data_IF_898501014862
#
_entry.id   IF_898501014862
#
_cell.length_a   1.000
_cell.length_b   1.000
_cell.length_c   1.000
_cell.angle_alpha   90.00
_cell.angle_beta   90.00
_cell.angle_gamma   90.00
#
_symmetry.space_group_name_H-M   'P 1'
#
loop_
_entity.id
_entity.type
_entity.pdbx_description
1 polymer ?
#
# COMPACT_ATOMS: atom_id res chain seq x y z
N UNK A 1 -24.33 10.40 -9.01
CA UNK A 1 -23.67 11.70 -8.80
C UNK A 1 -22.10 11.60 -9.23
N UNK A 2 -21.34 12.49 -9.12
CA UNK A 2 -20.07 12.45 -9.49
C UNK A 2 -18.80 11.83 -8.51
N UNK A 3 -17.81 11.58 -8.73
CA UNK A 3 -17.07 11.41 -8.00
C UNK A 3 -16.65 12.78 -7.30
N UNK A 4 -16.62 13.94 -7.88
CA UNK A 4 -16.01 15.23 -7.19
C UNK A 4 -17.54 15.03 -6.16
N UNK A 5 -18.25 15.10 -6.49
CA UNK A 5 -19.56 14.90 -5.45
C UNK A 5 -19.21 14.01 -4.08
N UNK A 6 -18.84 13.20 -4.23
CA UNK A 6 -18.54 11.88 -2.97
C UNK A 6 -17.25 12.75 -2.16
N UNK A 7 -16.57 13.34 -2.67
CA UNK A 7 -14.87 14.19 -1.99
C UNK A 7 -15.58 14.92 -1.32
N UNK A 8 -17.20 16.21 -1.95
CA UNK A 8 -17.45 16.91 -1.30
C UNK A 8 -18.28 16.95 -0.20
N UNK A 9 -18.93 15.76 -0.01
CA UNK A 9 -20.11 15.01 1.04
C UNK A 9 -19.39 15.02 2.09
N UNK A 10 -18.12 13.43 1.56
CA UNK A 10 -17.08 13.44 2.66
C UNK A 10 -17.74 12.27 3.02
N UNK A 11 -18.78 11.74 2.83
CA UNK A 11 -19.57 10.16 3.57
C UNK A 11 -18.27 8.81 3.17
N UNK A 12 -17.53 8.61 2.26
CA UNK A 12 -16.63 8.53 1.91
C UNK A 12 -15.44 7.86 3.56
N UNK A 13 -15.13 8.87 3.69
CA UNK A 13 -14.65 9.53 5.52
C UNK A 13 -15.45 8.11 6.44
N UNK A 14 -16.63 7.98 6.35
CA UNK A 14 -17.01 7.19 7.52
C UNK A 14 -16.86 5.73 7.24
N UNK A 15 -16.49 5.26 5.76
CA UNK A 15 -16.75 4.08 4.93
C UNK A 15 -14.93 3.06 5.40
N UNK A 16 -13.77 4.62 4.65
CA UNK A 16 -12.80 4.22 5.10
C UNK A 16 -12.26 4.53 6.44
N UNK A 17 -13.02 5.22 7.62
CA UNK A 17 -12.49 4.65 8.94
C UNK A 17 -13.19 3.53 9.07
N UNK A 18 -14.01 2.78 9.09
CA UNK A 18 -14.34 1.57 9.66
C UNK A 18 -13.63 0.46 8.68
N UNK A 19 -13.14 0.61 7.82
CA UNK A 19 -12.16 -0.11 7.33
C UNK A 19 -10.48 0.09 8.28
N UNK A 20 -10.17 1.60 8.68
CA UNK A 20 -9.34 1.20 9.12
C UNK A 20 -9.45 0.87 10.94
N UNK A 21 -10.96 1.16 11.13
CA UNK A 21 -11.01 0.35 12.43
C UNK A 21 -10.76 -1.11 12.95
N UNK A 22 -11.31 -1.80 11.71
CA UNK A 22 -10.84 -2.94 11.24
C UNK A 22 -9.92 -3.31 11.30
N UNK A 23 -9.07 -3.18 10.21
CA UNK A 23 -7.51 -3.30 10.15
C UNK A 23 -6.78 -3.33 11.61
N UNK A 24 -6.84 -2.27 12.01
CA UNK A 24 -6.19 -1.82 13.31
C UNK A 24 -6.38 -2.84 14.38
N UNK A 25 -7.11 -4.04 14.51
CA UNK A 25 -7.40 -4.82 15.45
C UNK A 25 -6.11 -6.17 15.11
N UNK A 26 -5.96 -6.02 13.66
CA UNK A 26 -4.91 -6.79 12.89
C UNK A 26 -3.44 -6.15 12.45
N UNK A 27 -3.49 -4.94 13.21
CA UNK A 27 -2.32 -4.16 12.76
C UNK A 27 -1.37 -4.55 12.80
N UNK A 28 -0.78 -5.20 14.17
CA UNK A 28 0.30 -6.11 14.62
C UNK A 28 1.06 -6.95 13.22
N UNK A 29 0.24 -7.53 12.92
CA UNK A 29 0.34 -9.03 12.16
C UNK A 29 0.55 -8.58 11.09
N UNK A 30 0.00 -7.61 10.45
CA UNK A 30 -0.34 -6.87 9.09
C UNK A 30 0.90 -5.98 8.73
N UNK A 31 1.39 -5.19 9.99
CA UNK A 31 3.11 -4.45 9.40
C UNK A 31 3.66 -5.24 9.78
N UNK A 32 3.86 -6.38 10.75
CA UNK A 32 4.72 -7.65 10.44
C UNK A 32 4.82 -8.31 8.97
N UNK A 33 3.95 -8.43 8.51
CA UNK A 33 4.38 -9.48 7.10
C UNK A 33 4.89 -8.24 6.67
N UNK A 34 4.22 -7.16 6.58
CA UNK A 34 4.69 -6.36 5.30
C UNK A 34 6.08 -5.50 5.77
N UNK A 35 6.85 -6.28 6.65
CA UNK A 35 8.64 -5.83 6.79
C UNK A 35 8.98 -7.03 6.69
N UNK A 36 8.33 -8.20 7.04
CA UNK A 36 9.25 -9.34 7.32
C UNK A 36 9.99 -10.32 5.88
N UNK A 37 8.79 -9.66 4.89
CA UNK A 37 9.08 -10.41 3.47
C UNK A 37 10.26 -9.15 2.96
N UNK A 38 9.69 -8.04 2.50
CA UNK A 38 10.57 -7.09 2.37
C UNK A 38 12.32 -7.44 3.29
N UNK A 39 12.34 -7.76 3.97
CA UNK A 39 13.58 -7.87 5.12
C UNK A 39 14.58 -8.92 4.73
N UNK A 40 13.61 -10.32 4.23
CA UNK A 40 14.21 -10.91 3.69
C UNK A 40 14.83 -11.05 2.46
N UNK A 41 13.98 -10.15 1.34
CA UNK A 41 14.42 -9.96 0.33
C UNK A 41 15.68 -9.30 0.41
N UNK A 42 15.55 -7.92 1.00
CA UNK A 42 17.44 -7.13 1.56
C UNK A 42 18.48 -8.17 2.09
N UNK A 43 17.72 -8.58 3.15
CA UNK A 43 19.24 -9.54 3.24
C UNK A 43 19.57 -10.91 2.49
N UNK A 44 18.64 -11.40 2.01
CA UNK A 44 18.52 -12.54 0.90
C UNK A 44 19.58 -12.08 0.43
N UNK A 45 19.09 -11.37 -1.04
CA UNK A 45 19.13 -10.55 -2.45
C UNK A 45 20.45 -9.84 -2.20
N UNK A 46 19.83 -9.05 -1.05
CA UNK A 46 21.06 -8.33 -1.22
C UNK A 46 22.29 -7.81 -0.09
N UNK A 47 22.56 -8.85 0.46
CA UNK A 47 24.18 -9.71 0.89
C UNK A 47 24.21 -10.56 0.24
N UNK A 48 23.65 -11.21 -0.33
CA UNK A 48 23.79 -12.29 -1.03
C UNK A 48 24.66 -12.16 -2.56
N UNK A 49 23.99 -11.45 -2.82
CA UNK A 49 24.69 -10.50 -4.34
C UNK A 49 25.46 -9.63 -4.01
N UNK A 50 25.59 -8.96 -2.91
CA UNK A 50 26.84 -7.65 -2.53
C UNK A 50 28.17 -8.20 -2.65
N UNK A 51 28.26 -9.33 -2.82
CA UNK A 51 29.50 -9.73 -2.87
C UNK A 51 30.13 -10.08 -4.55
N UNK A 52 29.11 -10.38 -4.96
CA UNK A 52 29.61 -10.79 -6.74
C UNK A 52 29.23 -9.37 -7.40
N UNK A 53 28.03 -8.46 -7.36
CA UNK A 53 27.97 -7.43 -7.81
C UNK A 53 28.12 -5.94 -6.20
N UNK A 54 28.90 -5.92 -6.32
CA UNK A 54 29.33 -4.89 -5.40
C UNK A 54 28.46 -3.18 -5.63
N UNK A 55 28.45 -2.95 -6.87
CA UNK A 55 27.70 -1.65 -7.59
C UNK A 55 27.23 -1.81 -8.87
N UNK A 56 26.21 -0.74 -9.01
CA UNK A 56 25.38 -0.75 -10.25
C UNK A 56 24.95 0.62 -10.38
N UNK A 57 25.66 0.41 -11.65
CA UNK A 57 25.79 2.21 -12.08
C UNK A 57 26.19 3.22 -10.80
N UNK A 58 26.95 3.13 -10.39
CA UNK A 58 28.27 4.05 -9.45
C UNK A 58 26.97 3.82 -7.93
N UNK A 59 25.82 3.02 -7.60
CA UNK A 59 25.45 2.75 -6.58
C UNK A 59 25.50 1.49 -5.88
N UNK A 60 25.92 1.25 -4.40
CA UNK A 60 25.94 0.35 -3.88
C UNK A 60 24.21 -0.48 -4.17
N UNK A 61 24.65 -1.53 -4.63
CA UNK A 61 23.56 -2.87 -4.97
C UNK A 61 22.61 -3.02 -4.09
N UNK A 62 22.98 -3.22 -3.15
CA UNK A 62 21.62 -3.45 -1.75
C UNK A 62 20.89 -1.88 -1.71
N UNK A 63 21.50 -0.72 -2.14
CA UNK A 63 20.57 0.26 -1.96
C UNK A 63 19.98 0.37 -3.49
N UNK A 64 20.70 -0.06 -4.51
CA UNK A 64 19.60 -0.06 -5.72
C UNK A 64 18.52 -1.30 -5.32
N UNK A 65 19.02 -2.01 -4.33
CA UNK A 65 17.21 -3.53 -4.36
C UNK A 65 16.83 -2.86 -3.57
N UNK A 66 17.01 -2.01 -2.68
CA UNK A 66 16.30 -1.17 -1.49
C UNK A 66 15.17 -0.36 -1.73
N UNK A 67 15.54 0.30 -3.51
CA UNK A 67 14.45 1.63 -4.29
C UNK A 67 13.73 0.43 -4.62
N UNK A 68 14.23 -0.52 -5.36
CA UNK A 68 13.24 -1.83 -6.08
C UNK A 68 12.34 -1.74 -4.89
N UNK A 69 12.98 -3.01 -4.35
CA UNK A 69 11.96 -3.34 -3.32
C UNK A 69 10.64 -2.93 -2.56
N UNK A 70 10.91 -1.17 -2.62
CA UNK A 70 9.82 -0.13 -1.95
C UNK A 70 8.84 0.12 -3.30
N UNK A 71 9.28 -0.03 -4.53
CA UNK A 71 8.31 0.31 -5.55
C UNK A 71 7.18 -0.83 -5.35
N UNK A 72 8.32 -2.43 -5.57
CA UNK A 72 7.16 -3.66 -5.43
C UNK A 72 6.63 -3.93 -4.31
N UNK A 73 6.90 -3.85 -3.20
CA UNK A 73 6.14 -3.65 -2.20
C UNK A 73 4.56 -2.83 -2.02
N UNK A 74 5.26 -1.78 -2.25
CA UNK A 74 4.16 -0.61 -2.29
C UNK A 74 3.06 -0.86 -3.74
N UNK A 75 3.33 -1.22 -4.57
CA UNK A 75 2.69 -1.66 -5.72
C UNK A 75 1.44 -3.01 -5.23
N UNK A 76 2.34 -4.24 -4.68
CA UNK A 76 1.84 -5.60 -3.89
C UNK A 76 0.68 -5.08 -2.96
N UNK A 77 1.30 -4.30 -2.27
CA UNK A 77 0.40 -4.02 -1.06
C UNK A 77 -1.15 -3.49 -1.79
N UNK A 78 -0.84 -2.53 -2.36
CA UNK A 78 -2.20 -1.96 -3.18
C UNK A 78 -3.43 -2.68 -3.83
N UNK A 79 -2.18 -3.55 -4.21
CA UNK A 79 -2.84 -4.66 -5.77
C UNK A 79 -4.01 -5.65 -4.25
N UNK A 80 -2.93 -6.83 -3.54
CA UNK A 80 -3.79 -7.13 -2.85
C UNK A 80 -4.93 -6.37 -2.14
N UNK A 81 -4.90 -5.44 -1.32
CA UNK A 81 -5.99 -4.73 -0.47
C UNK A 81 -7.19 -4.28 -1.81
N UNK A 82 -7.09 -4.08 -2.89
CA UNK A 82 -7.81 -4.17 -3.84
C UNK A 82 -8.69 -5.45 -4.10
N UNK A 83 -7.50 -6.38 -4.67
CA UNK A 83 -8.00 -7.52 -5.45
C UNK A 83 -8.62 -8.76 -4.51
N UNK A 84 -8.22 -8.55 -3.41
CA UNK A 84 -8.57 -9.93 -2.38
C UNK A 84 -9.33 -9.25 -1.68
N UNK A 85 -8.86 -8.34 -0.55
CA UNK A 85 -9.73 -7.78 1.35
C UNK A 85 -11.07 -7.02 0.17
N UNK A 86 -10.60 -5.82 -1.19
CA UNK A 86 -11.94 -5.09 -1.71
C UNK A 86 -12.80 -6.51 -2.28
N UNK A 87 -12.57 -7.36 -2.94
CA UNK A 87 -13.61 -8.46 -3.57
C UNK A 87 -14.23 -9.43 -2.64
N UNK A 88 -13.09 -9.66 -1.06
CA UNK A 88 -13.85 -10.30 -0.14
C UNK A 88 -15.10 -9.38 0.50
N UNK A 89 -15.18 -8.22 0.37
CA UNK A 89 -15.77 -7.30 1.26
C UNK A 89 -17.06 -7.13 0.19
N UNK A 90 -17.04 -6.88 -0.77
CA UNK A 90 -17.83 -7.06 -2.23
C UNK A 90 -18.87 -8.11 -2.16
N UNK A 91 -18.30 -9.36 -2.78
CA UNK A 91 -18.85 -10.40 -3.30
C UNK A 91 -18.92 -11.71 -1.86
N UNK A 92 -17.83 -11.91 -1.07
CA UNK A 92 -17.83 -13.08 0.02
C UNK A 92 -18.69 -12.41 0.97
N UNK A 93 -18.30 -11.39 2.26
CA UNK A 93 -18.86 -10.58 3.45
C UNK A 93 -19.97 -10.12 3.06
N UNK A 94 -20.12 -9.56 1.77
CA UNK A 94 -21.05 -8.58 1.22
C UNK A 94 -21.74 -7.58 2.39
N UNK A 95 -20.68 -6.96 2.60
CA UNK A 95 -20.35 -5.61 3.71
C UNK A 95 -20.90 -4.59 2.50
N UNK A 96 -20.40 -4.23 1.53
CA UNK A 96 -21.17 -3.39 1.01
C UNK A 96 -22.75 -3.54 0.62
N UNK A 97 -23.15 -4.46 0.86
CA UNK A 97 -24.75 -4.29 0.76
C UNK A 97 -25.22 -3.85 1.97
N UNK A 98 -24.15 -4.13 3.46
CA UNK A 98 -25.01 -3.56 4.53
C UNK A 98 -24.52 -2.23 4.64
N UNK A 99 -23.55 -0.97 3.63
CA UNK A 99 -23.17 -0.27 3.99
C UNK A 99 -23.88 0.90 3.16
N UNK A 100 -24.42 0.18 2.11
CA UNK A 100 -25.57 0.95 0.96
C UNK A 100 -26.79 0.89 1.71
N UNK A 101 -27.32 0.14 2.94
CA UNK A 101 -28.27 -0.10 3.58
C UNK A 101 -28.00 1.31 4.25
N UNK A 102 -27.37 2.15 4.60
CA UNK A 102 -27.46 3.64 4.98
C UNK A 102 -27.45 4.60 3.77
N UNK A 103 -27.13 6.08 4.40
CA UNK A 103 -27.65 7.11 3.44
C UNK A 103 -26.13 7.17 3.08
N UNK A 104 -25.15 6.07 2.40
CA UNK A 104 -24.23 6.48 1.50
C UNK A 104 -24.25 5.89 -0.07
N UNK A 105 -23.70 6.07 -0.61
CA UNK A 105 -23.47 6.26 -2.00
C UNK A 105 -22.54 5.01 -2.82
N UNK A 106 -23.14 4.65 -3.67
CA UNK A 106 -21.77 3.67 -4.35
C UNK A 106 -20.47 4.37 -4.40
N UNK A 107 -20.51 5.59 -4.97
CA UNK A 107 -19.36 6.49 -5.57
C UNK A 107 -18.94 6.50 -4.03
N UNK A 108 -19.39 7.11 -2.62
CA UNK A 108 -18.66 7.08 -1.52
C UNK A 108 -17.89 5.13 -1.21
N UNK A 109 -19.12 4.63 -1.33
CA UNK A 109 -18.01 3.30 -0.77
C UNK A 109 -16.67 2.32 -2.08
N UNK A 110 -16.73 3.21 -2.98
CA UNK A 110 -15.56 3.08 -3.99
C UNK A 110 -14.44 4.30 -3.69
N UNK A 111 -14.84 5.11 -3.33
CA UNK A 111 -13.86 6.05 -3.24
C UNK A 111 -12.90 5.72 -2.07
N UNK A 112 -13.69 5.13 -1.02
CA UNK A 112 -13.36 4.49 0.27
C UNK A 112 -12.35 3.54 0.49
N UNK A 113 -12.84 2.34 -0.64
CA UNK A 113 -12.12 1.65 -0.76
C UNK A 113 -11.08 1.75 -1.52
N UNK A 114 -11.01 2.76 -2.66
CA UNK A 114 -9.80 3.16 -3.50
C UNK A 114 -8.73 3.81 -2.70
N UNK A 115 -8.82 4.61 -1.72
CA UNK A 115 -8.39 5.76 -0.73
C UNK A 115 -7.52 4.69 0.37
N UNK A 116 -8.62 3.58 0.71
CA UNK A 116 -8.16 2.69 1.57
C UNK A 116 -6.60 1.98 1.62
N UNK A 117 -6.84 1.40 0.27
CA UNK A 117 -5.96 0.38 -0.74
C UNK A 117 -4.66 1.18 -0.64
N UNK A 118 -4.30 2.68 -1.28
CA UNK A 118 -3.58 3.33 -1.51
C UNK A 118 -3.28 3.89 -0.17
N UNK A 119 -3.66 3.87 1.26
CA UNK A 119 -3.02 4.07 2.17
C UNK A 119 -2.37 2.96 3.58
N UNK A 120 -3.00 1.84 2.81
CA UNK A 120 -2.23 0.95 2.87
C UNK A 120 -0.58 0.60 2.53
N UNK A 121 -0.59 0.90 1.04
CA UNK A 121 0.41 0.62 0.61
C UNK A 121 1.60 2.08 0.69
N UNK A 122 0.60 2.93 1.01
CA UNK A 122 1.66 4.25 1.71
C UNK A 122 2.38 3.36 3.21
N UNK A 123 1.90 2.81 3.79
CA UNK A 123 1.58 2.24 5.26
C UNK A 123 3.64 1.31 5.39
N UNK A 124 3.20 -0.09 4.00
CA UNK A 124 4.22 -0.79 3.56
C UNK A 124 5.12 -0.17 2.96
N UNK A 125 5.33 1.10 1.79
CA UNK A 125 6.34 1.66 1.42
C UNK A 125 6.85 2.58 2.63
N UNK A 126 6.44 2.89 3.79
CA UNK A 126 6.80 3.69 4.77
C UNK A 126 7.95 3.10 5.55
N UNK A 127 6.93 1.97 5.91
CA UNK A 127 7.83 0.61 6.87
C UNK A 127 9.13 0.04 6.23
N UNK A 128 9.21 -0.04 4.94
CA UNK A 128 10.28 -0.34 4.24
C UNK A 128 11.27 0.89 4.32
N UNK A 129 10.98 2.21 3.57
CA UNK A 129 11.78 3.23 3.92
C UNK A 129 12.27 3.55 5.30
N UNK A 130 11.53 3.05 6.42
CA UNK A 130 11.96 3.34 7.60
C UNK A 130 13.83 1.92 8.29
N UNK A 131 13.08 0.74 7.23
CA UNK A 131 13.94 -0.35 7.53
C UNK A 131 15.10 0.43 7.02
N UNK A 132 15.29 0.38 5.61
CA UNK A 132 16.84 1.06 5.12
C UNK A 132 17.20 2.19 5.18
N UNK A 133 16.49 3.14 5.62
CA UNK A 133 17.40 4.37 6.41
C UNK A 133 17.68 3.64 7.85
N UNK A 134 17.18 2.77 9.15
CA UNK A 134 17.77 2.30 9.93
C UNK A 134 18.79 1.49 9.57
N UNK A 135 19.04 0.58 8.39
CA UNK A 135 20.32 -0.49 7.92
C UNK A 135 21.38 0.32 7.37
N UNK A 136 21.41 1.92 7.56
CA UNK A 136 22.21 2.77 6.38
C UNK A 136 22.16 2.96 5.23
N UNK A 137 21.13 2.39 4.33
CA UNK A 137 21.22 1.52 3.34
C UNK A 137 21.46 3.11 2.19
N UNK A 138 20.76 4.11 2.69
CA UNK A 138 20.70 5.87 2.44
C UNK A 138 20.80 6.98 3.04
N UNK A 139 21.33 7.70 3.41
CA UNK A 139 20.89 8.94 3.53
C UNK A 139 20.63 10.10 3.16
N UNK A 140 20.04 9.95 2.19
CA UNK A 140 19.49 11.50 1.23
C UNK A 140 18.55 11.65 1.20
N UNK A 141 18.22 13.61 1.49
CA UNK A 141 17.13 14.10 1.36
C UNK A 141 16.01 13.55 0.61
N UNK A 142 16.52 13.07 -0.43
CA UNK A 142 15.42 12.77 -1.93
C UNK A 142 14.56 11.45 -1.25
N UNK A 143 15.12 10.94 -0.26
CA UNK A 143 14.41 10.22 0.03
C UNK A 143 12.79 10.11 0.72
N UNK A 144 12.58 11.16 1.16
CA UNK A 144 11.60 12.02 1.45
C UNK A 144 10.48 11.97 0.22
N UNK A 145 10.66 11.80 -1.08
CA UNK A 145 10.28 11.82 -2.07
C UNK A 145 9.46 10.11 -2.23
N UNK A 146 10.01 9.63 -1.93
CA UNK A 146 9.41 8.15 -1.60
C UNK A 146 8.02 8.11 -1.35
N UNK A 147 7.80 8.69 -0.39
CA UNK A 147 6.54 8.84 0.56
C UNK A 147 5.38 9.05 -0.55
N UNK A 148 5.35 10.32 -1.06
CA UNK A 148 4.33 10.51 -2.14
C UNK A 148 4.18 9.90 -3.49
N UNK A 149 5.62 9.28 -4.00
CA UNK A 149 5.67 8.18 -5.27
C UNK A 149 5.13 7.20 -4.42
N UNK A 150 4.93 6.55 -3.24
CA UNK A 150 4.58 5.20 -2.47
C UNK A 150 2.94 5.48 -2.56
N UNK A 151 2.47 6.44 -2.33
CA UNK A 151 0.82 7.00 -2.57
C UNK A 151 0.30 6.89 -3.92
N UNK A 152 1.20 7.51 -4.87
CA UNK A 152 0.95 7.34 -6.43
C UNK A 152 1.00 6.33 -6.68
N UNK A 153 1.51 5.29 -6.70
CA UNK A 153 1.70 3.83 -7.01
C UNK A 153 0.66 2.98 -6.45
N UNK A 154 0.42 3.76 -5.42
CA UNK A 154 -0.88 2.79 -4.52
C UNK A 154 -2.17 3.21 -5.03
N UNK A 155 -2.52 4.92 -5.11
CA UNK A 155 -4.24 5.01 -5.92
C UNK A 155 -3.97 4.52 -7.30
N UNK A 156 -2.44 4.45 -8.41
CA UNK A 156 -2.99 3.47 -9.58
C UNK A 156 -2.98 2.05 -9.62
N UNK A 157 -2.22 1.92 -8.81
CA UNK A 157 -2.51 0.20 -8.69
C UNK A 157 -3.83 -0.71 -7.89
N UNK A 158 -4.61 0.55 -7.10
CA UNK A 158 -5.81 0.47 -5.97
C UNK A 158 -6.96 0.04 -7.23
N UNK A 159 -6.56 1.75 -8.23
CA UNK A 159 -7.48 1.46 -9.08
C UNK A 159 -7.77 0.85 -10.28
N UNK A 160 -6.88 -0.02 -10.80
CA UNK A 160 -6.41 -1.12 -11.69
C UNK A 160 -7.42 -2.35 -10.67
N UNK A 161 -7.11 -2.98 -9.78
CA UNK A 161 -7.24 -3.71 -8.52
C UNK A 161 -8.41 -3.70 -8.41
N UNK A 162 -9.51 -2.33 -8.56
CA UNK A 162 -11.10 -2.25 -8.00
C UNK A 162 -11.52 -2.51 -9.67
N UNK A 163 -10.83 -1.78 -10.35
CA UNK A 163 -11.52 -2.47 -11.40
C UNK A 163 -11.96 -3.52 -12.45
N UNK A 164 -11.09 -4.68 -11.51
CA UNK A 164 -10.94 -6.19 -11.95
C UNK A 164 -11.61 -6.68 -10.92
N UNK A 165 -12.01 -6.23 -10.04
CA UNK A 165 -13.17 -6.72 -9.01
C UNK A 165 -14.27 -6.59 -9.38
N UNK A 166 -14.43 -5.25 -9.59
CA UNK A 166 -16.42 -5.22 -10.12
C UNK A 166 -16.53 -5.66 -11.38
#
# INVERSE_FOLDING_TARGET
>A
MSVAGALVAGRWVAVWRRNYLVWRKLAAVSIAGNIIDPLFYLLGFGLGFATMIPEVEGVKYIAFLAGGTICYTTMLAASFEALYSGFARMHVQRTWEGILAAPVGLEDVVLAEWIWAASKSLLSGTAILLVAVALGLSQSWTMVFIVPLALLIGLAFAGMGLVMTA
#
